data_IF_093624937840
#
_entry.id   IF_093624937840
#
_cell.length_a   1.000
_cell.length_b   1.000
_cell.length_c   1.000
_cell.angle_alpha   90.00
_cell.angle_beta   90.00
_cell.angle_gamma   90.00
#
_symmetry.space_group_name_H-M   'P 1'
#
loop_
_entity.id
_entity.type
_entity.pdbx_description
1 polymer ?
#
# COMPACT_ATOMS: atom_id res chain seq x y z
N UNK A 1 -13.63 -17.81 -0.66
CA UNK A 1 -13.16 -17.17 -1.49
C UNK A 1 -11.97 -16.81 -1.64
N UNK A 2 -11.34 -16.76 -2.71
CA UNK A 2 -10.32 -15.79 -3.27
C UNK A 2 -10.21 -14.70 -3.08
N UNK A 3 -9.22 -14.53 -2.10
CA UNK A 3 -8.81 -12.67 -1.46
C UNK A 3 -8.01 -12.40 -2.88
N UNK A 4 -7.98 -10.64 -2.70
CA UNK A 4 -7.03 -9.55 -3.45
C UNK A 4 -5.87 -9.48 -2.75
N UNK A 5 -4.54 -9.24 -3.25
CA UNK A 5 -3.86 -8.29 -2.63
C UNK A 5 -3.22 -7.06 -4.05
N UNK A 6 -3.59 -5.86 -2.72
CA UNK A 6 -3.29 -4.75 -3.69
C UNK A 6 -1.23 -4.29 -2.98
N UNK A 7 -0.27 -4.41 -3.86
CA UNK A 7 1.18 -3.95 -3.61
C UNK A 7 1.45 -2.91 -3.91
N UNK A 8 2.20 -1.68 -2.94
CA UNK A 8 2.72 -0.40 -3.09
C UNK A 8 4.34 -0.96 -2.56
N UNK A 9 4.90 -0.93 -3.94
CA UNK A 9 6.57 -0.82 -3.57
C UNK A 9 6.69 0.67 -4.07
N UNK A 10 7.99 1.35 -3.08
CA UNK A 10 8.69 2.23 -2.65
C UNK A 10 10.00 2.67 -2.41
N UNK A 11 10.24 3.53 -2.68
CA UNK A 11 11.94 4.13 -2.69
C UNK A 11 11.50 5.59 -2.15
N UNK A 12 12.21 5.81 -1.00
CA UNK A 12 12.49 6.99 -0.52
C UNK A 12 13.56 7.44 -0.04
N UNK A 13 14.36 9.07 -0.12
CA UNK A 13 15.47 9.37 0.07
C UNK A 13 15.74 9.40 1.94
N UNK A 14 16.98 9.13 2.26
CA UNK A 14 17.21 8.74 3.64
C UNK A 14 17.03 9.42 4.79
N UNK A 15 17.22 10.56 4.24
CA UNK A 15 16.52 11.98 4.79
C UNK A 15 15.30 11.74 5.50
N UNK A 16 14.64 11.52 4.44
CA UNK A 16 12.82 11.47 4.76
C UNK A 16 12.58 9.87 5.32
N UNK A 17 13.21 8.84 4.95
CA UNK A 17 12.98 7.46 5.32
C UNK A 17 12.30 7.45 7.19
N UNK A 18 12.65 7.99 8.32
CA UNK A 18 12.12 7.73 9.24
C UNK A 18 10.63 9.03 9.43
N UNK A 19 10.52 9.88 8.81
CA UNK A 19 9.82 10.46 8.78
C UNK A 19 8.51 9.96 8.21
N UNK A 20 8.94 9.07 6.88
CA UNK A 20 7.97 8.35 5.96
C UNK A 20 7.31 6.88 6.70
N UNK A 21 8.09 6.43 7.35
CA UNK A 21 7.73 5.17 8.29
C UNK A 21 6.69 5.43 9.09
N UNK A 22 7.00 6.56 9.94
CA UNK A 22 6.42 7.06 10.98
C UNK A 22 4.78 7.40 10.33
N UNK A 23 4.48 8.04 9.64
CA UNK A 23 3.28 8.18 8.90
C UNK A 23 2.50 7.12 8.51
N UNK A 24 3.20 6.46 7.39
CA UNK A 24 2.97 5.05 7.26
C UNK A 24 2.29 4.41 8.09
N UNK A 25 3.00 4.36 9.14
CA UNK A 25 2.28 2.87 10.42
C UNK A 25 1.41 3.88 11.09
N UNK A 26 1.25 4.74 11.24
CA UNK A 26 0.75 5.70 11.73
C UNK A 26 -1.05 6.10 11.51
N UNK A 27 -0.85 6.48 10.08
CA UNK A 27 -1.89 7.59 9.47
C UNK A 27 -2.15 6.77 8.50
N UNK A 28 -1.06 6.53 7.31
CA UNK A 28 -1.63 5.98 6.20
C UNK A 28 -2.34 4.26 6.25
N UNK A 29 -1.64 3.35 6.81
CA UNK A 29 -2.10 2.12 6.63
C UNK A 29 -3.41 2.00 7.82
N UNK A 30 -3.06 2.79 8.50
CA UNK A 30 -4.70 2.97 9.49
C UNK A 30 -6.14 3.48 8.46
N UNK A 31 -6.05 3.81 7.79
CA UNK A 31 -6.49 4.88 7.05
C UNK A 31 -7.45 4.27 6.18
N UNK A 32 -6.00 3.11 5.35
CA UNK A 32 -6.66 2.40 4.52
C UNK A 32 -6.94 1.37 4.82
N UNK A 33 -7.13 0.93 5.71
CA UNK A 33 -8.34 -0.21 6.91
C UNK A 33 -9.57 -0.09 7.48
N UNK A 34 -9.63 1.34 7.01
CA UNK A 34 -11.49 1.73 7.34
C UNK A 34 -11.73 1.60 6.26
N UNK A 35 -11.32 1.43 5.13
CA UNK A 35 -11.95 0.93 3.98
C UNK A 35 -12.97 -0.81 4.27
N UNK A 36 -14.48 -0.70 3.55
CA UNK A 36 -15.18 -2.01 3.74
C UNK A 36 -14.16 -3.09 3.17
N UNK A 37 -13.72 -3.84 3.45
CA UNK A 37 -14.05 -5.22 2.77
C UNK A 37 -11.83 -5.60 3.31
N UNK A 38 -11.42 -4.11 3.66
CA UNK A 38 -9.84 -4.39 3.83
C UNK A 38 -9.71 -4.95 5.20
N UNK A 39 -9.14 -5.98 4.61
CA UNK A 39 -8.79 -7.30 5.72
C UNK A 39 -7.53 -7.02 6.34
N UNK A 40 -6.12 -6.37 6.18
CA UNK A 40 -5.02 -6.33 6.60
C UNK A 40 -4.04 -5.37 5.53
N UNK A 41 -3.62 -4.64 6.63
CA UNK A 41 -2.40 -3.95 5.90
C UNK A 41 -0.69 -4.46 6.23
N UNK A 42 -0.01 -4.13 5.68
CA UNK A 42 1.45 -5.32 5.82
C UNK A 42 2.45 -4.10 6.05
N UNK A 43 3.54 -3.92 5.99
CA UNK A 43 4.46 -3.22 5.72
C UNK A 43 6.15 -4.43 5.90
N UNK A 44 6.54 -4.06 5.05
CA UNK A 44 8.06 -4.93 4.52
C UNK A 44 8.91 -3.99 4.29
N UNK A 45 11.02 -4.40 4.44
CA UNK A 45 11.68 -3.70 4.05
C UNK A 45 12.59 -4.73 3.47
N UNK A 46 12.81 -4.33 1.86
CA UNK A 46 13.45 -5.48 1.29
C UNK A 46 14.91 -5.57 1.81
N UNK A 47 15.43 -6.77 2.09
CA UNK A 47 16.57 -7.82 2.34
C UNK A 47 17.39 -8.17 1.87
N UNK A 48 16.62 -8.41 0.63
CA UNK A 48 17.81 -9.34 -0.34
C UNK A 48 16.79 -9.31 -1.73
N UNK A 49 17.46 -9.36 -2.87
CA UNK A 49 17.03 -9.25 -4.18
C UNK A 49 17.35 -8.40 -5.02
N UNK A 50 16.40 -8.28 -6.36
CA UNK A 50 16.73 -7.80 -7.07
C UNK A 50 16.08 -6.56 -7.21
N UNK A 51 14.92 -6.21 -6.15
CA UNK A 51 13.67 -5.49 -5.91
C UNK A 51 14.67 -3.92 -5.69
N UNK A 52 14.24 -2.76 -6.47
CA UNK A 52 14.82 -2.02 -6.72
C UNK A 52 14.37 -0.82 -5.57
N UNK A 53 13.05 -0.91 -5.01
CA UNK A 53 11.86 -0.12 -3.97
C UNK A 53 12.72 -0.61 -2.25
N UNK A 54 13.03 -0.08 -1.31
CA UNK A 54 13.21 -0.19 -0.28
C UNK A 54 12.12 -0.38 0.52
N UNK A 55 10.56 -0.66 0.23
CA UNK A 55 9.64 -0.96 0.78
C UNK A 55 8.69 -1.00 0.19
N UNK A 56 7.89 -2.55 0.95
CA UNK A 56 6.40 -2.98 0.40
C UNK A 56 5.21 -2.56 1.15
N UNK A 57 4.29 -1.80 0.83
CA UNK A 57 3.18 -1.87 1.71
C UNK A 57 2.18 -3.35 0.62
N UNK A 58 1.90 -4.07 1.57
CA UNK A 58 0.81 -5.20 1.45
C UNK A 58 -0.70 -5.32 1.53
N UNK A 59 -1.52 -4.76 1.03
CA UNK A 59 -2.99 -4.56 1.22
C UNK A 59 -3.55 -5.94 0.87
N UNK A 60 -4.11 -6.58 1.86
CA UNK A 60 -5.13 -7.63 1.76
C UNK A 60 -7.21 -7.27 1.93
N UNK A 61 -7.22 -7.13 0.97
CA UNK A 61 -8.96 -7.22 0.34
C UNK A 61 -9.59 -8.42 0.40
N UNK A 62 -11.12 -8.32 0.71
CA UNK A 62 -11.90 -9.76 1.20
C UNK A 62 -12.07 -10.64 -0.16
N UNK A 63 -11.94 -10.01 -1.69
CA UNK A 63 -11.67 -10.40 -3.17
C UNK A 63 -11.68 -9.25 -3.69
N UNK A 64 -11.59 -9.85 -5.14
CA UNK A 64 -11.29 -9.08 -6.36
C UNK A 64 -12.18 -7.96 -6.16
N UNK A 65 -13.30 -8.22 -6.33
CA UNK A 65 -14.07 -7.24 -6.32
C UNK A 65 -14.54 -6.29 -5.83
N UNK A 66 -14.12 -6.59 -4.48
CA UNK A 66 -13.86 -5.49 -3.30
C UNK A 66 -12.67 -4.31 -3.72
N UNK A 67 -11.92 -4.79 -4.59
CA UNK A 67 -10.53 -4.59 -4.51
C UNK A 67 -10.79 -3.69 -5.54
N UNK A 68 -11.77 -3.81 -6.94
CA UNK A 68 -11.91 -3.09 -7.44
C UNK A 68 -12.83 -1.75 -7.29
N UNK A 69 -14.07 -1.75 -6.50
CA UNK A 69 -14.30 -0.54 -5.11
C UNK A 69 -13.13 0.08 -4.85
N UNK A 70 -12.62 -0.95 -4.16
CA UNK A 70 -11.26 0.12 -3.52
C UNK A 70 -10.78 1.18 -4.63
N UNK A 71 -9.86 0.45 -5.42
CA UNK A 71 -9.34 1.33 -6.71
C UNK A 71 -10.32 2.57 -7.27
N UNK A 72 -11.22 2.64 -7.50
CA UNK A 72 -12.31 3.28 -7.95
C UNK A 72 -13.28 4.51 -6.89
N UNK A 73 -12.56 4.12 -5.65
CA UNK A 73 -13.52 4.69 -4.33
C UNK A 73 -12.95 6.25 -4.33
N UNK A 74 -13.56 6.90 -3.30
CA UNK A 74 -13.06 8.33 -3.22
C UNK A 74 -11.72 8.17 -2.10
N UNK A 75 -12.11 6.70 -1.29
CA UNK A 75 -11.16 6.79 -0.31
C UNK A 75 -9.98 6.45 -0.84
N UNK A 76 -9.85 5.98 -1.96
CA UNK A 76 -8.48 5.54 -2.63
C UNK A 76 -8.16 7.22 -2.99
N UNK A 77 -8.68 7.56 -3.66
CA UNK A 77 -8.28 9.00 -4.01
C UNK A 77 -7.36 10.07 -3.08
N UNK A 78 -8.48 10.00 -1.44
CA UNK A 78 -7.98 10.62 -0.79
C UNK A 78 -6.42 10.04 -0.56
N UNK A 79 -6.10 8.81 -0.10
CA UNK A 79 -5.07 7.90 0.00
C UNK A 79 -4.02 8.13 -0.42
N UNK A 80 -4.47 8.49 -2.12
CA UNK A 80 -3.11 8.95 -2.81
C UNK A 80 -2.78 10.85 -3.14
N UNK A 81 -3.48 11.37 -2.67
CA UNK A 81 -3.79 12.44 -2.53
C UNK A 81 -2.54 13.18 -1.39
N UNK A 82 -2.83 11.92 -0.55
CA UNK A 82 -2.00 12.30 1.25
C UNK A 82 -0.96 11.93 0.95
N UNK A 83 -0.81 10.67 0.52
CA UNK A 83 0.74 10.63 0.24
C UNK A 83 1.72 11.48 -1.04
N UNK A 84 0.66 12.20 -1.82
CA UNK A 84 1.78 12.89 -2.91
C UNK A 84 1.69 13.87 -2.25
N UNK A 85 0.73 14.76 -1.12
CA UNK A 85 1.06 15.81 -0.06
C UNK A 85 2.18 15.70 0.66
N UNK A 86 2.57 14.34 1.41
CA UNK A 86 3.16 14.32 2.35
C UNK A 86 4.35 13.72 1.94
N UNK A 87 4.85 12.99 0.71
CA UNK A 87 6.29 12.32 0.15
C UNK A 87 5.82 12.86 -1.39
N UNK A 88 6.37 13.69 -2.00
CA UNK A 88 6.18 14.29 -3.47
C UNK A 88 7.47 13.37 -4.14
N UNK A 89 8.26 13.35 -3.34
CA UNK A 89 9.66 12.83 -3.91
C UNK A 89 9.43 11.18 -3.66
N UNK A 90 8.81 10.90 -3.35
CA UNK A 90 8.70 9.29 -3.18
C UNK A 90 8.31 8.83 -4.50
N UNK A 91 9.29 7.48 -4.87
CA UNK A 91 9.05 6.64 -6.18
C UNK A 91 8.11 5.73 -5.58
N UNK A 92 7.32 5.28 -6.45
CA UNK A 92 6.21 4.58 -6.66
C UNK A 92 5.41 2.96 -7.55
N UNK A 93 5.36 2.42 -7.28
CA UNK A 93 5.12 0.96 -8.57
C UNK A 93 4.00 0.32 -7.51
N UNK A 94 3.21 -0.05 -8.24
CA UNK A 94 1.83 -0.50 -7.70
C UNK A 94 1.54 -1.51 -8.39
N UNK A 95 0.95 -3.03 -8.15
CA UNK A 95 0.06 -4.19 -8.38
C UNK A 95 -1.12 -5.12 -7.72
N UNK A 96 -1.91 -5.44 -8.32
CA UNK A 96 -2.91 -6.00 -7.59
C UNK A 96 -2.66 -7.50 -7.92
N UNK A 97 -3.01 -8.09 -7.32
CA UNK A 97 -3.03 -10.32 -7.67
C UNK A 97 -4.45 -10.49 -6.60
N UNK A 98 -5.04 -11.58 -7.46
CA UNK A 98 -5.74 -12.82 -7.18
C UNK A 98 -5.30 -14.06 -6.85
N UNK A 99 -5.87 -14.25 -5.39
CA UNK A 99 -5.55 -15.80 -4.84
C UNK A 99 -5.24 -17.12 -5.83
N UNK A 100 -4.35 -17.45 -5.85
CA UNK A 100 -4.61 -18.51 -7.35
C UNK A 100 -4.82 -19.97 -6.56
N UNK A 101 -3.68 -20.13 -5.13
CA UNK A 101 -3.80 -21.54 -4.75
C UNK A 101 -3.54 -20.98 -2.87
N UNK A 102 -3.94 -21.45 -1.94
CA UNK A 102 -4.80 -22.71 -2.09
C UNK A 102 -6.40 -22.62 -2.78
#
# INVERSE_FOLDING_TARGET
>A
MPTALFIVKASIPADKEAAFNKWYNEEHCPQALRFPGMVSARRYKTIHGDDTHQYMAMYELQDEATFRRFIASDHMKELRAEYDAHFPMSVRAWSAYTQAWP
#
